data_IF_162769939546
#
_entry.id   IF_162769939546
#
_cell.length_a   1.000
_cell.length_b   1.000
_cell.length_c   1.000
_cell.angle_alpha   90.00
_cell.angle_beta   90.00
_cell.angle_gamma   90.00
#
_symmetry.space_group_name_H-M   'P 1'
#
loop_
_entity.id
_entity.type
_entity.pdbx_description
1 polymer ?
#
# COMPACT_ATOMS: atom_id res chain seq x y z
N UNK A 1 29.02 29.36 -62.41
CA UNK A 1 30.06 29.27 -63.23
C UNK A 1 30.62 27.83 -63.21
N UNK A 2 30.57 26.55 -63.91
CA UNK A 2 31.14 25.50 -63.97
C UNK A 2 32.30 25.38 -64.84
N UNK A 3 32.72 23.89 -63.93
CA UNK A 3 33.75 23.21 -64.51
C UNK A 3 34.37 22.31 -63.61
N UNK A 4 34.22 20.86 -63.22
CA UNK A 4 34.52 19.44 -63.95
C UNK A 4 35.91 18.90 -63.80
N UNK A 5 36.37 18.03 -62.98
CA UNK A 5 37.09 16.85 -63.38
C UNK A 5 38.57 17.00 -63.02
N UNK A 6 38.89 15.94 -62.41
CA UNK A 6 40.27 14.90 -62.82
C UNK A 6 40.09 13.93 -61.65
N UNK A 7 40.02 12.32 -62.35
CA UNK A 7 40.13 10.91 -61.39
C UNK A 7 41.19 10.84 -61.07
N UNK A 8 41.62 9.95 -60.12
CA UNK A 8 42.20 8.82 -60.11
C UNK A 8 41.66 7.53 -58.79
N UNK A 9 41.65 7.02 -59.96
CA UNK A 9 40.73 5.35 -58.95
C UNK A 9 42.13 4.77 -58.74
N UNK A 10 42.25 3.81 -57.55
CA UNK A 10 43.21 2.99 -57.60
C UNK A 10 42.12 1.76 -56.52
N UNK A 11 41.94 0.70 -57.21
CA UNK A 11 41.41 -0.30 -56.49
C UNK A 11 42.49 -1.27 -55.89
N UNK A 12 42.21 -1.33 -54.49
CA UNK A 12 43.32 -1.82 -53.49
C UNK A 12 42.84 -3.38 -53.84
N UNK A 13 43.40 -4.34 -54.28
CA UNK A 13 42.59 -5.50 -54.77
C UNK A 13 43.42 -6.46 -53.09
N UNK A 14 42.90 -6.72 -51.88
CA UNK A 14 43.36 -7.52 -51.14
C UNK A 14 43.72 -8.87 -51.29
N UNK A 15 45.10 -9.24 -50.85
CA UNK A 15 45.73 -10.49 -51.43
C UNK A 15 44.37 -11.76 -50.85
N UNK A 16 44.54 -13.23 -51.43
CA UNK A 16 43.50 -13.95 -50.70
C UNK A 16 44.21 -14.64 -49.54
N UNK A 17 45.24 -14.00 -49.00
CA UNK A 17 46.26 -14.48 -47.87
C UNK A 17 45.10 -13.42 -46.28
N UNK A 18 45.29 -12.57 -46.93
CA UNK A 18 44.88 -11.48 -46.03
C UNK A 18 43.38 -11.61 -45.74
N UNK A 19 42.34 -11.89 -47.32
CA UNK A 19 41.26 -12.46 -46.74
C UNK A 19 41.24 -13.92 -46.02
N UNK A 20 41.96 -14.54 -46.07
CA UNK A 20 41.75 -15.64 -44.90
C UNK A 20 42.39 -15.22 -43.64
N UNK A 21 42.97 -14.80 -43.13
CA UNK A 21 43.71 -14.15 -42.04
C UNK A 21 42.49 -13.27 -41.78
N UNK A 22 41.55 -12.59 -41.76
CA UNK A 22 40.37 -11.12 -41.77
C UNK A 22 39.38 -12.13 -41.25
N UNK A 23 38.79 -13.22 -41.82
CA UNK A 23 37.71 -14.13 -41.86
C UNK A 23 38.17 -15.36 -41.08
N UNK A 24 39.71 -15.50 -40.57
CA UNK A 24 39.75 -16.54 -39.00
C UNK A 24 39.96 -15.55 -37.86
N UNK A 25 39.98 -14.10 -38.16
CA UNK A 25 39.96 -13.51 -36.95
C UNK A 25 38.30 -12.95 -36.55
N UNK A 26 37.71 -13.05 -37.73
CA UNK A 26 36.31 -12.85 -37.70
C UNK A 26 35.17 -13.67 -37.14
N UNK A 27 35.89 -15.11 -37.67
CA UNK A 27 35.18 -16.28 -36.80
C UNK A 27 35.74 -16.26 -35.98
N UNK A 28 36.85 -15.91 -35.19
CA UNK A 28 37.75 -16.25 -33.57
C UNK A 28 36.80 -15.04 -33.16
N UNK A 29 36.66 -13.87 -33.36
CA UNK A 29 35.85 -12.62 -32.64
C UNK A 29 34.25 -12.97 -32.72
N UNK A 30 33.95 -13.59 -33.39
CA UNK A 30 32.33 -14.45 -33.56
C UNK A 30 31.49 -15.37 -32.28
N UNK A 31 33.11 -16.50 -32.45
CA UNK A 31 32.98 -17.85 -31.60
C UNK A 31 33.50 -16.94 -29.88
N UNK A 32 33.59 -16.24 -29.58
CA UNK A 32 34.07 -15.15 -28.08
C UNK A 32 32.64 -14.76 -27.99
N UNK A 33 32.01 -14.10 -29.20
CA UNK A 33 30.63 -13.40 -28.72
C UNK A 33 29.77 -14.39 -28.40
N UNK A 34 29.52 -15.31 -28.90
CA UNK A 34 28.63 -16.56 -28.59
C UNK A 34 28.51 -17.40 -27.08
N UNK A 35 30.13 -17.43 -26.67
CA UNK A 35 30.21 -18.06 -25.36
C UNK A 35 30.00 -17.28 -24.54
N UNK A 36 30.22 -16.26 -24.65
CA UNK A 36 29.87 -15.29 -23.58
C UNK A 36 28.62 -14.68 -23.27
N UNK A 37 28.09 -14.61 -24.48
CA UNK A 37 26.24 -14.78 -24.60
C UNK A 37 25.62 -15.91 -23.66
N UNK A 38 26.40 -17.27 -24.12
CA UNK A 38 25.69 -18.54 -23.84
C UNK A 38 26.01 -18.42 -22.47
N UNK A 39 26.96 -18.24 -21.52
CA UNK A 39 27.72 -18.18 -20.35
C UNK A 39 26.20 -17.10 -19.16
N UNK A 40 26.39 -15.81 -19.36
CA UNK A 40 25.42 -14.90 -19.51
C UNK A 40 23.86 -15.50 -19.37
N UNK A 41 23.27 -15.70 -20.52
CA UNK A 41 21.96 -16.58 -20.34
C UNK A 41 21.95 -18.25 -19.40
N UNK A 42 23.21 -18.83 -19.15
CA UNK A 42 22.51 -19.99 -18.50
C UNK A 42 22.68 -19.69 -16.64
N UNK A 43 23.40 -18.13 -16.35
CA UNK A 43 23.56 -17.90 -14.98
C UNK A 43 22.34 -17.26 -14.65
N UNK A 44 21.30 -16.93 -15.88
CA UNK A 44 19.91 -16.17 -15.56
C UNK A 44 18.97 -16.90 -15.33
N UNK A 45 19.35 -18.68 -15.46
CA UNK A 45 18.61 -19.89 -15.40
C UNK A 45 18.34 -20.45 -13.91
N UNK A 46 19.77 -20.16 -13.07
CA UNK A 46 19.50 -20.71 -12.02
C UNK A 46 19.64 -19.76 -10.59
N UNK A 47 18.81 -18.33 -11.18
CA UNK A 47 18.37 -17.85 -10.07
C UNK A 47 17.05 -17.79 -10.17
N UNK A 48 15.89 -18.25 -10.84
CA UNK A 48 15.04 -19.20 -10.50
C UNK A 48 14.55 -19.67 -9.48
N UNK A 49 15.05 -20.50 -8.73
CA UNK A 49 15.05 -21.77 -7.68
C UNK A 49 15.04 -21.09 -6.63
N UNK A 50 14.33 -20.50 -5.75
CA UNK A 50 14.29 -20.20 -4.59
C UNK A 50 12.58 -19.72 -4.03
N UNK A 51 11.77 -20.81 -4.09
CA UNK A 51 10.68 -20.58 -3.44
C UNK A 51 11.02 -19.98 -1.61
N UNK A 52 11.35 -18.70 -1.72
CA UNK A 52 11.00 -18.07 0.08
C UNK A 52 9.28 -18.42 0.31
N UNK A 53 9.34 -19.58 0.99
CA UNK A 53 8.03 -20.27 1.65
C UNK A 53 7.82 -19.20 2.31
N UNK A 54 6.86 -17.79 2.68
CA UNK A 54 7.12 -17.38 4.36
C UNK A 54 5.66 -16.10 3.84
N UNK A 55 4.71 -17.02 3.98
CA UNK A 55 3.54 -16.14 4.80
C UNK A 55 2.97 -14.91 4.40
N UNK A 56 1.59 -15.23 3.47
CA UNK A 56 0.51 -13.89 3.39
C UNK A 56 1.19 -12.83 2.54
N UNK A 57 0.84 -13.13 1.59
CA UNK A 57 0.10 -12.43 0.33
C UNK A 57 -0.96 -13.32 -0.33
N UNK A 58 -2.16 -12.44 0.60
CA UNK A 58 -3.32 -12.97 -0.26
C UNK A 58 -3.63 -12.51 -1.43
N UNK A 59 -3.42 -12.87 -2.56
CA UNK A 59 -3.70 -13.08 -3.58
C UNK A 59 -5.40 -13.23 -3.66
N UNK A 60 -5.82 -12.06 -3.71
CA UNK A 60 -7.57 -12.07 -4.19
C UNK A 60 -7.93 -13.14 -5.35
N UNK A 61 -7.03 -13.52 -6.24
CA UNK A 61 -7.54 -14.79 -7.24
C UNK A 61 -7.44 -16.26 -6.64
N UNK A 62 -7.18 -16.37 -5.99
CA UNK A 62 -6.40 -17.63 -5.40
C UNK A 62 -7.65 -18.17 -4.11
N UNK A 63 -8.79 -18.71 -4.30
CA UNK A 63 -9.39 -19.53 -3.38
C UNK A 63 -8.44 -20.43 -2.38
N UNK A 64 -7.34 -20.19 -1.39
CA UNK A 64 -7.06 -21.10 -0.62
C UNK A 64 -7.59 -22.05 -0.06
N UNK A 65 -7.68 -23.26 -1.02
CA UNK A 65 -8.20 -24.12 -0.31
C UNK A 65 -7.64 -24.62 1.24
N UNK A 66 -7.92 -24.11 2.27
CA UNK A 66 -7.62 -24.21 3.84
C UNK A 66 -6.99 -25.24 3.96
N UNK A 67 -5.19 -25.01 4.37
CA UNK A 67 -4.43 -25.86 5.27
C UNK A 67 -4.95 -25.19 6.48
N UNK A 68 -5.69 -25.87 7.53
CA UNK A 68 -5.56 -25.22 9.11
C UNK A 68 -4.58 -24.97 9.50
N UNK A 69 -4.48 -23.46 9.68
CA UNK A 69 -3.53 -23.13 11.46
C UNK A 69 -3.96 -21.62 11.17
N UNK A 70 -5.05 -21.56 11.76
CA UNK A 70 -5.94 -20.41 12.55
C UNK A 70 -4.75 -20.34 13.58
N UNK A 71 -3.77 -19.91 13.62
CA UNK A 71 -3.31 -20.13 15.07
C UNK A 71 -3.84 -18.43 15.60
N UNK A 72 -4.61 -18.53 16.27
CA UNK A 72 -5.49 -17.82 17.96
C UNK A 72 -4.48 -18.08 18.86
N UNK A 73 -3.48 -17.03 18.71
CA UNK A 73 -2.50 -16.77 19.42
C UNK A 73 -3.19 -15.44 19.98
N UNK A 74 -4.18 -15.52 20.99
CA UNK A 74 -4.91 -15.04 21.57
C UNK A 74 -3.92 -14.47 22.85
N UNK A 75 -3.36 -13.61 22.59
CA UNK A 75 -2.44 -12.39 24.05
C UNK A 75 -3.48 -12.24 24.76
N UNK A 76 -3.78 -12.86 26.10
CA UNK A 76 -4.66 -12.69 26.82
C UNK A 76 -3.75 -11.32 27.83
N UNK A 77 -3.00 -11.01 27.43
CA UNK A 77 -1.78 -10.51 28.59
C UNK A 77 -2.34 -9.13 28.80
N UNK A 78 -3.24 -8.87 29.71
CA UNK A 78 -3.08 -6.54 29.57
C UNK A 78 -2.20 -6.14 29.30
N UNK A 79 -1.00 -6.94 29.80
CA UNK A 79 0.16 -5.60 29.86
C UNK A 79 0.75 -5.46 28.70
N UNK A 80 1.22 -4.42 27.65
CA UNK A 80 1.64 -3.89 27.23
C UNK A 80 2.97 -4.55 26.61
N UNK A 81 2.64 -4.80 25.17
CA UNK A 81 4.06 -5.62 24.98
C UNK A 81 5.17 -4.74 24.25
N UNK A 82 5.89 -4.15 25.34
CA UNK A 82 7.45 -3.63 24.36
C UNK A 82 8.62 -4.24 23.99
N UNK A 83 8.08 -4.95 23.54
CA UNK A 83 9.56 -5.85 22.47
C UNK A 83 9.94 -5.32 21.61
N UNK A 84 8.77 -4.34 20.56
CA UNK A 84 9.28 -3.40 19.47
C UNK A 84 9.37 -2.05 19.70
N UNK A 85 9.61 -1.74 21.07
CA UNK A 85 8.93 -0.19 21.59
C UNK A 85 10.24 0.77 20.67
N UNK A 86 11.93 0.16 20.63
CA UNK A 86 12.44 0.94 19.89
C UNK A 86 12.39 1.28 18.60
N UNK A 87 11.93 -0.12 17.70
CA UNK A 87 11.48 -0.03 16.37
C UNK A 87 10.48 0.96 16.02
N UNK A 88 9.33 0.95 16.83
CA UNK A 88 8.21 1.64 17.01
C UNK A 88 8.62 2.98 16.74
N UNK A 89 9.32 3.94 18.01
CA UNK A 89 9.66 4.72 17.96
C UNK A 89 10.56 5.60 17.03
N UNK A 90 11.47 4.35 16.20
CA UNK A 90 11.55 4.89 14.64
C UNK A 90 10.41 5.68 13.92
N UNK A 91 9.76 4.35 13.74
CA UNK A 91 8.70 4.21 12.78
C UNK A 91 7.89 3.39 13.36
N UNK A 92 6.32 3.52 13.26
CA UNK A 92 5.89 5.15 12.82
C UNK A 92 6.03 5.64 13.94
N UNK A 93 5.99 5.45 14.97
CA UNK A 93 6.14 6.22 16.12
C UNK A 93 5.33 5.83 17.40
N UNK A 94 5.95 5.79 18.78
CA UNK A 94 5.13 6.31 19.89
C UNK A 94 4.24 7.12 20.01
N UNK A 95 3.12 6.65 20.92
CA UNK A 95 2.07 7.77 21.46
C UNK A 95 1.99 8.29 23.20
N UNK A 96 2.05 9.10 23.11
CA UNK A 96 1.91 9.69 24.75
C UNK A 96 0.95 8.61 26.13
N UNK A 97 1.23 9.12 27.04
CA UNK A 97 0.72 8.30 28.07
C UNK A 97 -0.32 9.05 28.31
N UNK A 98 -0.53 10.52 28.19
CA UNK A 98 -1.59 11.50 27.93
C UNK A 98 -3.14 11.03 27.10
N UNK A 99 -2.87 10.81 25.95
CA UNK A 99 -3.34 10.62 24.56
C UNK A 99 -4.86 9.53 25.32
N UNK A 100 -5.98 9.82 25.19
CA UNK A 100 -6.90 9.53 26.20
C UNK A 100 -7.19 7.86 25.30
N UNK A 101 -7.31 6.79 25.77
CA UNK A 101 -7.88 5.30 25.41
C UNK A 101 -9.09 5.20 25.70
N UNK A 102 -9.85 5.10 24.52
CA UNK A 102 -11.11 5.49 24.31
C UNK A 102 -12.27 4.51 24.22
N UNK A 103 -13.12 4.22 24.38
CA UNK A 103 -14.32 3.35 23.60
C UNK A 103 -15.53 3.67 23.33
N UNK A 104 -15.57 3.32 21.75
CA UNK A 104 -16.22 4.05 21.08
C UNK A 104 -17.28 3.37 20.23
N UNK A 105 -18.56 3.31 20.16
CA UNK A 105 -19.52 2.16 18.99
C UNK A 105 -19.58 2.92 17.82
N UNK A 106 -18.98 2.96 16.68
CA UNK A 106 -19.68 3.39 15.16
C UNK A 106 -19.89 2.64 14.53
N UNK A 107 -20.97 3.25 13.18
CA UNK A 107 -21.37 2.29 12.07
C UNK A 107 -20.69 2.89 11.17
N UNK A 108 -20.42 1.58 10.94
CA UNK A 108 -19.07 1.62 9.43
C UNK A 108 -20.50 0.89 8.27
N UNK A 109 -20.02 2.07 6.87
CA UNK A 109 -20.17 1.61 5.79
C UNK A 109 -19.68 1.20 5.23
N UNK A 110 -19.82 -0.33 4.75
CA UNK A 110 -18.54 -1.65 4.30
C UNK A 110 -18.90 -1.73 3.03
N UNK A 111 -19.70 -0.80 2.28
CA UNK A 111 -19.87 -0.61 0.87
C UNK A 111 -19.02 -0.34 -0.48
N UNK A 112 -18.47 -1.21 -0.95
CA UNK A 112 -18.20 -1.35 -2.49
C UNK A 112 -17.83 -1.85 -3.82
N UNK A 113 -18.09 -1.66 -4.87
CA UNK A 113 -17.99 -2.41 -6.02
C UNK A 113 -16.92 -3.34 -6.39
N UNK A 114 -17.09 -4.65 -6.99
CA UNK A 114 -16.31 -5.83 -6.88
C UNK A 114 -15.19 -5.37 -8.36
N UNK A 115 -14.41 -5.86 -8.41
CA UNK A 115 -13.16 -5.89 -9.49
C UNK A 115 -14.40 -6.34 -11.02
N UNK A 116 -15.18 -7.52 -10.69
CA UNK A 116 -16.16 -8.26 -12.14
C UNK A 116 -16.68 -7.28 -12.56
N UNK A 117 -17.15 -5.94 -11.87
CA UNK A 117 -18.33 -5.05 -12.36
C UNK A 117 -18.05 -4.18 -12.96
N UNK A 118 -16.31 -3.72 -12.83
CA UNK A 118 -15.73 -2.68 -13.48
C UNK A 118 -14.91 -3.61 -14.76
N UNK A 119 -14.84 -2.09 -15.28
CA UNK A 119 -13.21 -1.79 -16.62
C UNK A 119 -12.13 -1.80 -16.14
N UNK A 120 -11.65 -1.59 -14.99
CA UNK A 120 -10.52 -1.27 -14.48
C UNK A 120 -9.90 -2.27 -13.81
N UNK A 121 -8.31 -2.45 -13.89
CA UNK A 121 -7.66 -3.86 -13.69
C UNK A 121 -7.14 -3.76 -12.23
N UNK A 122 -6.97 -2.55 -11.68
CA UNK A 122 -6.01 -2.00 -10.69
C UNK A 122 -7.49 -1.25 -9.32
N UNK A 123 -8.16 -1.42 -8.56
CA UNK A 123 -9.09 -1.22 -7.66
C UNK A 123 -8.60 -0.45 -6.49
N UNK A 124 -8.83 0.59 -5.87
CA UNK A 124 -8.79 0.44 -4.93
C UNK A 124 -9.13 -0.17 -3.47
N UNK A 125 -8.25 -1.09 -2.54
CA UNK A 125 -8.44 -1.95 -1.71
C UNK A 125 -9.64 -1.48 -0.58
N UNK A 126 -10.50 -2.43 -0.27
CA UNK A 126 -11.82 -2.16 0.37
C UNK A 126 -11.38 -2.25 2.20
N UNK A 127 -10.93 -1.29 2.49
CA UNK A 127 -9.88 -1.05 3.32
C UNK A 127 -10.81 0.49 4.32
N UNK A 128 -11.42 0.18 5.43
CA UNK A 128 -12.42 1.06 5.39
C UNK A 128 -11.91 1.43 7.08
N UNK A 129 -11.55 3.09 6.80
CA UNK A 129 -10.75 3.90 7.88
C UNK A 129 -11.93 4.02 9.11
N UNK A 130 -11.93 3.28 10.48
CA UNK A 130 -12.60 3.57 11.65
C UNK A 130 -12.11 5.05 12.41
N UNK A 131 -11.18 6.08 11.74
CA UNK A 131 -11.15 6.74 12.43
C UNK A 131 -10.12 6.51 13.70
N UNK A 132 -10.15 5.45 14.46
CA UNK A 132 -9.05 4.66 15.66
C UNK A 132 -7.54 4.75 15.08
N UNK A 133 -6.44 4.40 16.19
CA UNK A 133 -5.41 4.11 16.18
C UNK A 133 -5.06 3.93 17.16
N UNK A 134 -4.17 1.95 17.01
CA UNK A 134 -3.52 1.40 18.11
C UNK A 134 -2.65 1.61 18.44
N UNK A 135 -2.91 2.21 20.22
CA UNK A 135 -1.00 2.31 20.29
C UNK A 135 -0.22 1.14 20.26
N UNK A 136 1.14 1.21 19.82
CA UNK A 136 2.13 0.19 20.01
C UNK A 136 1.88 -0.73 21.11
N UNK A 137 2.14 -1.88 20.42
CA UNK A 137 2.06 -3.08 21.93
C UNK A 137 0.52 -3.05 22.82
N UNK A 138 -0.07 -2.24 22.59
CA UNK A 138 -1.58 -2.03 23.59
C UNK A 138 -2.42 -3.01 22.69
N UNK A 139 -3.32 -3.81 23.53
CA UNK A 139 -4.02 -4.77 23.44
C UNK A 139 -5.20 -4.12 22.94
N UNK A 140 -6.04 -3.91 21.74
CA UNK A 140 -7.49 -3.42 21.79
C UNK A 140 -8.20 -4.38 21.79
N UNK A 141 -9.40 -4.49 21.79
CA UNK A 141 -10.52 -5.11 21.89
C UNK A 141 -11.61 -4.41 20.66
N UNK A 142 -12.62 -5.45 19.59
CA UNK A 142 -13.38 -5.20 19.23
C UNK A 142 -14.36 -6.45 19.17
N UNK A 143 -15.54 -5.61 19.44
CA UNK A 143 -16.88 -6.53 19.61
C UNK A 143 -17.44 -6.64 18.15
N UNK A 144 -17.72 -7.17 17.68
CA UNK A 144 -18.29 -7.72 16.22
C UNK A 144 -19.50 -8.45 16.43
N UNK A 145 -20.91 -7.87 15.81
CA UNK A 145 -22.15 -8.38 16.03
C UNK A 145 -22.68 -10.08 15.83
N UNK A 146 -23.57 -10.41 16.28
CA UNK A 146 -23.65 -11.39 15.56
C UNK A 146 -23.76 -12.28 14.45
N UNK A 147 -23.64 -13.21 13.82
CA UNK A 147 -23.59 -13.55 12.73
C UNK A 147 -22.96 -12.96 11.44
N UNK A 148 -21.92 -12.10 12.07
CA UNK A 148 -20.72 -11.49 11.09
C UNK A 148 -19.55 -11.89 11.66
N UNK A 149 -19.11 -12.95 9.67
CA UNK A 149 -17.97 -13.57 9.96
C UNK A 149 -16.65 -13.52 8.63
N UNK A 150 -17.01 -12.14 7.97
CA UNK A 150 -16.91 -11.94 6.83
C UNK A 150 -15.57 -10.41 6.82
N UNK A 151 -15.30 -10.44 8.12
CA UNK A 151 -14.58 -8.74 8.33
C UNK A 151 -13.06 -9.19 9.07
N UNK A 152 -12.25 -8.72 7.82
CA UNK A 152 -10.98 -8.59 8.80
C UNK A 152 -10.54 -7.26 9.34
N UNK A 153 -10.08 -7.22 10.24
CA UNK A 153 -8.98 -6.08 11.05
C UNK A 153 -7.84 -5.50 10.82
N UNK A 154 -7.20 -4.89 10.03
CA UNK A 154 -6.07 -4.40 9.88
C UNK A 154 -5.73 -3.52 10.96
N UNK A 155 -4.49 -3.35 11.21
CA UNK A 155 -4.10 -2.62 11.98
C UNK A 155 -2.67 -2.35 11.85
N UNK A 156 -2.09 -0.68 11.33
CA UNK A 156 -1.50 0.09 10.30
C UNK A 156 -1.90 0.15 8.90
N UNK A 157 -1.32 0.89 8.22
CA UNK A 157 -1.66 1.51 7.14
C UNK A 157 -0.67 0.97 5.85
N UNK A 158 0.29 0.52 6.20
CA UNK A 158 1.36 0.30 5.58
C UNK A 158 0.36 -1.97 5.15
N UNK A 159 1.11 -2.17 3.54
CA UNK A 159 0.93 -3.25 3.42
C UNK A 159 2.07 -4.06 2.74
N UNK A 160 3.48 -3.49 2.65
CA UNK A 160 4.07 -3.67 1.80
C UNK A 160 5.17 -4.40 2.80
N UNK A 161 6.14 -5.28 1.98
CA UNK A 161 7.45 -5.96 2.55
C UNK A 161 8.80 -5.69 2.70
N UNK A 162 8.83 -4.92 2.88
CA UNK A 162 10.80 -4.40 2.53
C UNK A 162 11.76 -5.60 2.91
N UNK A 163 11.35 -6.73 3.26
CA UNK A 163 12.21 -7.64 3.98
C UNK A 163 13.96 -7.74 3.17
N UNK A 164 13.20 -7.88 1.29
CA UNK A 164 14.48 -8.05 0.73
C UNK A 164 15.67 -6.63 0.70
N UNK A 165 15.18 -5.60 1.51
CA UNK A 165 16.18 -4.39 0.90
C UNK A 165 16.54 -4.98 1.93
N UNK A 166 18.20 -4.47 1.85
CA UNK A 166 19.34 -4.36 3.02
C UNK A 166 19.46 -3.01 3.45
N UNK A 167 19.50 -3.06 5.02
CA UNK A 167 19.23 -1.69 6.11
C UNK A 167 17.77 -1.45 5.52
N UNK A 168 17.03 -1.54 5.54
CA UNK A 168 16.07 -1.10 5.22
C UNK A 168 15.52 -0.58 6.75
N UNK A 169 15.02 1.07 6.59
CA UNK A 169 14.80 1.99 7.71
C UNK A 169 14.04 1.97 8.48
N UNK A 170 13.06 0.66 8.46
CA UNK A 170 11.93 -0.20 9.08
C UNK A 170 11.98 -1.87 9.22
N UNK A 171 11.54 -2.18 10.46
CA UNK A 171 11.49 -3.95 10.20
C UNK A 171 9.91 -4.10 9.21
N UNK A 172 10.92 -5.49 8.41
CA UNK A 172 10.00 -5.43 6.83
C UNK A 172 8.63 -5.98 7.31
N UNK A 173 7.55 -6.01 8.15
CA UNK A 173 6.19 -6.11 8.15
C UNK A 173 5.76 -5.41 9.69
N UNK A 174 5.16 -4.12 9.41
CA UNK A 174 4.71 -3.38 10.77
C UNK A 174 3.29 -3.12 10.92
N UNK A 175 2.39 -3.76 9.75
CA UNK A 175 1.05 -3.78 10.42
C UNK A 175 0.32 -5.19 10.68
N UNK A 176 -0.71 -5.69 11.23
CA UNK A 176 -1.17 -6.41 11.58
C UNK A 176 -2.46 -7.15 10.74
N UNK A 177 -3.06 -8.02 10.56
CA UNK A 177 -4.07 -8.49 9.80
C UNK A 177 -4.71 -9.80 11.29
N UNK A 178 -6.02 -9.45 11.35
CA UNK A 178 -6.96 -10.66 12.26
C UNK A 178 -8.25 -10.66 11.63
N UNK A 179 -8.75 -12.14 11.44
CA UNK A 179 -9.96 -12.37 11.09
C UNK A 179 -10.58 -11.95 12.30
N UNK A 180 -11.86 -11.63 11.87
CA UNK A 180 -12.71 -11.08 13.20
C UNK A 180 -14.03 -12.13 13.04
N UNK A 181 -14.47 -12.71 14.75
CA UNK A 181 -15.32 -13.41 14.45
C UNK A 181 -16.77 -12.89 15.19
N UNK A 182 -17.64 -13.06 15.33
CA UNK A 182 -18.81 -12.46 16.35
C UNK A 182 -18.44 -12.43 18.01
N UNK A 183 -18.93 -11.25 18.57
CA UNK A 183 -18.06 -11.30 19.87
C UNK A 183 -16.93 -10.48 19.79
N UNK A 184 -16.29 -10.56 21.05
CA UNK A 184 -15.24 -9.79 21.59
C UNK A 184 -14.00 -10.17 20.89
N UNK A 185 -13.25 -9.78 20.06
CA UNK A 185 -11.81 -10.51 19.26
C UNK A 185 -10.68 -9.04 20.15
N UNK A 186 -9.64 -9.98 20.37
CA UNK A 186 -8.75 -9.06 21.23
C UNK A 186 -7.54 -9.32 20.60
N UNK A 187 -6.60 -8.21 19.71
CA UNK A 187 -5.66 -8.70 19.23
C UNK A 187 -4.81 -6.90 19.54
N UNK A 188 -3.43 -6.87 18.98
CA UNK A 188 -2.66 -5.81 18.78
C UNK A 188 -1.95 -5.86 18.01
N UNK A 189 -1.21 -5.03 17.51
CA UNK A 189 0.10 -4.26 16.86
C UNK A 189 1.38 -3.58 17.31
N UNK A 190 2.49 -4.38 17.37
CA UNK A 190 3.47 -4.03 18.13
C UNK A 190 4.02 -2.77 17.67
N UNK A 191 3.90 -2.45 16.75
CA UNK A 191 4.44 -1.26 16.16
C UNK A 191 3.05 0.03 16.41
N UNK A 192 1.85 -0.11 16.20
CA UNK A 192 0.48 0.14 16.64
C UNK A 192 0.71 0.94 14.94
N UNK A 193 -0.43 1.24 14.95
CA UNK A 193 -1.08 2.24 13.57
C UNK A 193 -2.53 2.36 13.79
N UNK A 194 -3.41 2.92 12.38
CA UNK A 194 -4.18 3.40 12.00
C UNK A 194 -5.01 2.00 12.37
N UNK A 195 -6.54 2.05 12.32
CA UNK A 195 -7.03 0.62 12.55
C UNK A 195 -8.59 0.69 11.37
N UNK A 196 -7.82 -0.62 10.42
CA UNK A 196 -9.38 -0.35 9.26
C UNK A 196 -9.85 -1.73 9.65
N UNK A 197 -11.16 -1.83 8.70
CA UNK A 197 -11.87 -2.79 8.88
C UNK A 197 -12.30 -3.03 7.05
N UNK A 198 -11.64 -4.76 6.95
CA UNK A 198 -11.74 -5.07 5.57
C UNK A 198 -12.64 -6.47 5.68
N UNK A 199 -13.90 -6.15 4.50
CA UNK A 199 -14.97 -6.86 4.34
C UNK A 199 -14.64 -7.73 3.55
N UNK A 200 -15.18 -9.00 3.46
CA UNK A 200 -14.89 -9.96 2.53
C UNK A 200 -15.65 -9.80 1.26
N UNK A 201 -16.70 -9.59 1.09
CA UNK A 201 -18.19 -8.67 0.14
C UNK A 201 -18.81 -7.88 0.84
N UNK A 202 -18.83 -7.07 -0.53
CA UNK A 202 -19.51 -5.34 -0.25
C UNK A 202 -21.00 -5.67 0.81
N UNK A 203 -21.43 -4.85 1.67
CA UNK A 203 -22.62 -4.83 2.50
C UNK A 203 -23.19 -3.52 2.21
N UNK A 204 -24.32 -3.59 1.85
CA UNK A 204 -25.06 -2.97 1.99
C UNK A 204 -25.97 -1.82 3.02
N UNK A 205 -25.84 -2.45 4.13
CA UNK A 205 -26.50 -2.14 5.68
C UNK A 205 -24.97 -1.77 6.04
N UNK A 206 -25.14 -0.51 6.82
CA UNK A 206 -24.04 -0.10 8.00
C UNK A 206 -24.02 -0.96 9.07
N UNK A 207 -22.83 -1.41 9.43
CA UNK A 207 -22.18 -2.05 10.44
C UNK A 207 -21.81 -1.58 11.96
N UNK A 208 -22.55 -1.79 13.30
CA UNK A 208 -22.83 -1.12 13.98
C UNK A 208 -21.43 -1.97 14.92
N UNK A 209 -19.88 -1.26 14.93
CA UNK A 209 -19.37 -1.85 15.98
C UNK A 209 -18.43 -1.43 16.99
N UNK A 210 -18.37 -2.02 18.21
CA UNK A 210 -17.90 -1.46 19.59
C UNK A 210 -16.18 -1.22 19.34
N UNK A 211 -15.08 -0.50 19.43
CA UNK A 211 -13.83 -0.48 19.90
C UNK A 211 -13.71 -0.11 20.93
N UNK A 212 -12.45 -0.76 21.87
CA UNK A 212 -12.04 -0.89 23.05
C UNK A 212 -10.46 -0.50 23.22
N UNK A 213 -10.24 0.46 24.36
CA UNK A 213 -8.96 0.81 24.30
C UNK A 213 -8.18 1.05 23.10
N UNK A 214 -8.77 2.01 22.65
CA UNK A 214 -8.21 2.93 21.15
C UNK A 214 -7.85 4.20 21.25
N UNK A 215 -7.29 4.71 20.56
CA UNK A 215 -6.87 5.71 20.47
C UNK A 215 -7.13 6.61 19.47
N UNK A 216 -8.43 8.04 19.41
CA UNK A 216 -8.39 8.94 18.28
C UNK A 216 -7.43 9.44 17.22
N UNK A 217 -8.05 9.18 16.19
CA UNK A 217 -6.71 9.51 15.07
C UNK A 217 -7.10 11.04 14.86
N UNK A 218 -6.34 11.91 14.56
CA UNK A 218 -6.72 13.07 14.33
C UNK A 218 -6.60 13.38 12.74
N UNK A 219 -8.07 12.55 12.14
CA UNK A 219 -8.11 12.76 10.90
C UNK A 219 -8.86 14.11 10.26
N UNK A 220 -8.70 14.35 9.78
CA UNK A 220 -9.44 15.28 8.55
C UNK A 220 -10.12 14.59 7.80
N UNK A 221 -11.67 15.52 7.38
CA UNK A 221 -12.29 14.28 6.70
C UNK A 221 -13.48 15.46 5.94
N UNK A 222 -13.60 15.80 4.81
CA UNK A 222 -13.95 16.65 3.95
C UNK A 222 -15.28 16.63 3.90
N UNK A 223 -16.10 17.74 4.38
CA UNK A 223 -17.11 18.10 4.12
C UNK A 223 -17.96 17.39 5.90
N UNK A 224 -16.91 17.01 6.78
CA UNK A 224 -17.43 16.50 8.03
C UNK A 224 -16.50 16.97 9.22
N UNK A 225 -15.04 17.48 8.90
CA UNK A 225 -14.40 17.86 9.69
C UNK A 225 -14.24 19.40 10.22
N UNK A 226 -14.68 20.17 10.50
CA UNK A 226 -14.44 21.78 10.80
C UNK A 226 -12.49 21.83 10.70
N UNK A 227 -11.60 22.63 9.10
CA UNK A 227 -10.57 22.75 9.37
C UNK A 227 -9.73 23.23 10.95
N UNK A 228 -10.64 24.18 11.46
CA UNK A 228 -10.22 25.15 12.39
C UNK A 228 -9.52 23.97 13.56
N UNK A 229 -10.94 23.82 13.91
CA UNK A 229 -11.07 22.47 14.75
C UNK A 229 -10.28 21.55 14.63
N UNK A 230 -10.19 21.15 13.31
CA UNK A 230 -8.95 19.80 13.36
C UNK A 230 -7.51 20.42 13.85
N UNK A 231 -7.24 21.89 13.54
CA UNK A 231 -5.78 22.16 13.36
C UNK A 231 -5.38 22.09 14.68
N UNK A 232 -6.35 22.20 15.71
CA UNK A 232 -6.17 22.85 17.08
C UNK A 232 -6.29 20.84 17.77
N UNK A 233 -7.17 20.31 17.08
CA UNK A 233 -6.65 18.38 17.45
C UNK A 233 -4.95 18.19 17.32
N UNK A 234 -4.87 17.98 15.57
CA UNK A 234 -3.86 18.18 15.19
C UNK A 234 -2.32 18.65 15.59
N UNK A 235 -2.42 19.45 16.25
CA UNK A 235 -1.31 20.33 17.66
C UNK A 235 -1.55 19.84 18.84
N UNK A 236 -2.78 19.04 19.41
CA UNK A 236 -2.35 18.61 20.83
C UNK A 236 -2.74 17.08 20.74
N UNK A 237 -2.57 16.66 19.46
CA UNK A 237 -2.82 15.12 19.85
C UNK A 237 -1.13 14.84 19.80
N UNK A 238 -0.85 13.00 19.96
CA UNK A 238 0.52 12.58 20.02
C UNK A 238 0.24 11.47 19.28
N UNK A 239 -0.97 11.34 18.46
CA UNK A 239 -0.82 10.28 17.30
C UNK A 239 0.34 10.38 16.29
N UNK A 240 0.83 9.73 16.13
CA UNK A 240 2.02 9.52 14.95
C UNK A 240 1.78 9.53 13.87
N UNK A 241 0.44 9.17 13.60
CA UNK A 241 -0.25 9.43 11.88
C UNK A 241 -1.56 9.75 12.07
N UNK A 242 -2.12 10.21 10.92
CA UNK A 242 -3.49 10.57 10.78
C UNK A 242 -3.80 10.26 8.82
N UNK A 243 -5.12 10.08 8.73
CA UNK A 243 -5.25 10.28 7.66
C UNK A 243 -6.21 11.81 7.03
N UNK A 244 -5.82 12.12 5.80
CA UNK A 244 -6.94 13.29 5.10
C UNK A 244 -7.54 12.70 4.36
N UNK A 245 -9.00 12.75 4.08
CA UNK A 245 -10.07 11.73 3.82
C UNK A 245 -10.82 12.53 2.89
N UNK A 246 -11.32 12.20 2.01
CA UNK A 246 -11.99 12.75 0.68
C UNK A 246 -12.95 11.58 0.06
N UNK A 247 -13.94 11.89 -0.65
CA UNK A 247 -14.52 10.63 -1.63
C UNK A 247 -13.63 10.00 -2.23
N UNK A 248 -12.70 10.41 -2.81
CA UNK A 248 -11.72 9.61 -4.04
C UNK A 248 -10.32 9.42 -3.38
N UNK A 249 -9.80 10.43 -2.35
CA UNK A 249 -8.68 10.17 -2.20
C UNK A 249 -8.42 10.01 -0.64
N UNK A 250 -7.83 9.27 -0.16
CA UNK A 250 -6.95 9.23 1.37
C UNK A 250 -5.49 9.18 1.53
N UNK A 251 -4.93 10.43 2.19
CA UNK A 251 -3.62 10.36 2.51
C UNK A 251 -3.42 10.08 3.77
N UNK A 252 -2.65 8.87 4.38
CA UNK A 252 -1.85 8.51 5.40
C UNK A 252 -0.46 8.86 5.70
N UNK A 253 -0.38 10.29 6.17
CA UNK A 253 0.63 11.04 7.00
C UNK A 253 1.13 11.13 7.78
N UNK A 254 2.51 11.27 8.19
CA UNK A 254 3.14 11.65 9.56
C UNK A 254 2.22 12.70 9.84
N UNK A 255 2.03 12.93 11.41
CA UNK A 255 1.74 14.02 11.99
C UNK A 255 2.56 15.05 12.26
N UNK A 256 3.73 14.78 12.57
CA UNK A 256 5.14 15.51 12.49
C UNK A 256 5.57 16.46 11.31
N UNK A 257 5.13 15.93 10.15
CA UNK A 257 5.10 16.32 8.61
C UNK A 257 3.60 17.68 8.58
N UNK A 258 2.69 17.23 8.74
CA UNK A 258 1.53 18.01 8.90
C UNK A 258 1.98 18.86 9.94
N UNK A 259 2.27 18.76 11.05
CA UNK A 259 3.04 20.24 11.52
C UNK A 259 3.91 20.70 11.85
N UNK A 260 5.25 20.36 10.58
CA UNK A 260 6.11 20.86 10.45
C UNK A 260 5.87 21.90 9.12
N UNK A 261 5.06 21.45 8.11
CA UNK A 261 4.34 21.97 7.19
C UNK A 261 3.02 22.12 7.08
N UNK A 262 2.42 23.01 7.56
CA UNK A 262 1.10 22.90 8.08
C UNK A 262 0.15 23.33 6.48
N UNK A 263 -1.17 22.58 6.68
CA UNK A 263 -1.86 22.76 5.80
C UNK A 263 -2.65 23.61 5.83
N UNK A 264 -2.87 24.65 4.71
CA UNK A 264 -3.54 26.15 4.74
C UNK A 264 -4.68 25.73 4.41
N UNK A 265 -4.81 25.03 3.71
CA UNK A 265 -7.07 25.30 3.58
C UNK A 265 -6.78 23.43 2.97
N UNK A 266 -7.19 22.71 4.52
CA UNK A 266 -7.52 21.38 4.07
C UNK A 266 -9.18 20.71 3.33
N UNK A 267 -9.59 21.74 3.29
CA UNK A 267 -11.08 21.85 2.73
C UNK A 267 -10.42 21.83 0.85
N UNK A 268 -9.90 23.33 0.88
CA UNK A 268 -9.23 23.05 -0.45
C UNK A 268 -8.88 22.23 -1.16
N UNK A 269 -7.70 21.82 -0.36
CA UNK A 269 -6.70 20.86 -0.99
C UNK A 269 -7.37 19.68 -1.20
N UNK A 270 -8.37 18.53 -0.42
CA UNK A 270 -9.20 17.47 -0.49
C UNK A 270 -10.04 17.80 -1.43
N UNK A 271 -10.11 19.08 -1.79
CA UNK A 271 -11.35 19.33 -3.00
C UNK A 271 -11.16 19.14 -4.22
N UNK A 272 -9.98 19.70 -4.17
CA UNK A 272 -8.96 19.51 -6.03
C UNK A 272 -8.57 18.34 -5.93
N UNK A 273 -8.02 17.33 -5.04
CA UNK A 273 -8.27 15.75 -5.13
C UNK A 273 -8.78 15.25 -5.45
N UNK A 274 -10.37 15.30 -5.07
CA UNK A 274 -11.29 14.96 -5.14
C UNK A 274 -12.18 15.41 -7.15
N UNK A 275 -11.40 16.22 -7.50
CA UNK A 275 -11.96 16.78 -8.66
C UNK A 275 -10.54 16.15 -9.66
N UNK A 276 -9.82 16.52 -9.57
CA UNK A 276 -8.68 15.72 -9.58
C UNK A 276 -9.14 14.01 -10.74
N UNK A 277 -9.26 13.49 -9.80
CA UNK A 277 -9.06 11.77 -9.61
C UNK A 277 -10.81 11.90 -10.54
N UNK A 278 -11.72 12.28 -10.17
CA UNK A 278 -13.24 12.96 -10.39
C UNK A 278 -13.36 13.01 -12.13
N UNK A 279 -12.57 14.28 -12.29
CA UNK A 279 -12.79 14.54 -13.85
C UNK A 279 -11.33 14.06 -14.76
N UNK A 280 -10.28 13.99 -14.72
CA UNK A 280 -9.17 13.81 -15.20
C UNK A 280 -9.04 12.35 -15.27
N UNK A 281 -9.27 11.88 -14.10
CA UNK A 281 -9.51 9.85 -14.40
C UNK A 281 -10.05 8.91 -14.84
N UNK A 282 -11.40 9.40 -14.05
CA UNK A 282 -12.84 8.73 -14.18
C UNK A 282 -13.35 9.34 -15.57
N UNK A 283 -13.54 10.59 -15.46
CA UNK A 283 -13.87 11.61 -16.70
C UNK A 283 -13.17 11.31 -18.27
N UNK A 284 -11.89 11.38 -17.78
CA UNK A 284 -11.58 10.52 -19.34
C UNK A 284 -11.19 9.39 -19.53
N UNK A 285 -11.94 8.32 -18.83
CA UNK A 285 -12.08 6.73 -19.08
C UNK A 285 -13.65 6.67 -19.23
N UNK A 286 -14.43 7.61 -19.22
CA UNK A 286 -15.69 7.52 -19.43
C UNK A 286 -16.43 6.88 -18.89
N UNK A 287 -15.92 7.03 -17.00
CA UNK A 287 -16.20 6.27 -15.71
C UNK A 287 -17.08 7.33 -15.17
N UNK A 288 -18.19 6.94 -14.34
CA UNK A 288 -19.03 7.59 -13.84
C UNK A 288 -19.69 6.58 -12.21
N UNK A 289 -20.13 7.48 -11.34
CA UNK A 289 -20.88 6.82 -10.28
C UNK A 289 -22.21 6.46 -10.47
N UNK A 290 -22.87 6.90 -11.25
CA UNK A 290 -24.10 6.08 -11.53
C UNK A 290 -24.66 6.21 -13.01
N UNK A 291 -23.69 5.09 -13.77
CA UNK A 291 -23.50 4.99 -15.10
C UNK A 291 -25.63 4.65 -15.83
N UNK A 292 -25.64 4.55 -16.76
CA UNK A 292 -26.34 4.36 -17.80
C UNK A 292 -26.24 2.70 -17.69
N UNK A 293 -25.02 2.50 -18.50
CA UNK A 293 -24.63 1.00 -18.36
C UNK A 293 -23.36 0.85 -16.87
N UNK A 294 -23.75 -0.19 -16.37
CA UNK A 294 -23.26 -0.81 -14.92
C UNK A 294 -21.67 -0.82 -15.32
N UNK A 295 -21.25 -1.27 -16.25
CA UNK A 295 -19.69 -1.80 -16.84
C UNK A 295 -18.88 0.26 -16.27
N UNK A 296 -19.83 0.41 -16.50
CA UNK A 296 -18.90 2.61 -16.99
C UNK A 296 -18.92 2.73 -15.55
N UNK A 297 -19.20 2.12 -14.21
CA UNK A 297 -19.04 3.18 -13.14
C UNK A 297 -17.67 3.08 -12.87
N UNK A 298 -17.52 4.01 -12.33
CA UNK A 298 -16.21 4.40 -11.03
C UNK A 298 -16.18 3.53 -10.01
N UNK A 299 -14.63 3.21 -9.86
CA UNK A 299 -14.57 2.77 -8.03
C UNK A 299 -15.22 3.61 -7.24
N UNK A 300 -16.36 2.97 -6.42
CA UNK A 300 -16.68 4.08 -5.16
C UNK A 300 -15.72 3.89 -3.79
N UNK A 301 -14.58 3.37 -3.72
CA UNK A 301 -13.54 3.15 -2.85
C UNK A 301 -12.25 4.84 -3.12
N UNK A 302 -12.32 5.08 -2.39
CA UNK A 302 -10.85 6.06 -2.22
C UNK A 302 -9.80 5.53 -2.81
N UNK A 303 -8.83 6.01 -3.50
CA UNK A 303 -7.59 5.55 -3.77
C UNK A 303 -6.70 5.55 -2.42
N UNK A 304 -5.65 4.97 -1.69
CA UNK A 304 -5.24 5.53 -0.18
C UNK A 304 -3.42 5.51 -1.20
N UNK A 305 -3.07 7.08 -0.66
CA UNK A 305 -2.00 6.82 -0.46
C UNK A 305 -0.89 7.31 0.94
N UNK A 306 -0.35 5.66 1.40
CA UNK A 306 0.30 5.91 2.66
C UNK A 306 1.87 6.45 2.59
N UNK A 307 2.37 7.38 3.40
CA UNK A 307 3.26 7.94 3.24
C UNK A 307 4.62 6.69 4.12
N UNK A 308 5.26 6.22 4.01
CA UNK A 308 6.34 5.78 4.58
C UNK A 308 7.97 5.79 4.50
N UNK A 309 8.19 5.28 5.17
CA UNK A 309 9.86 5.77 5.60
C UNK A 309 10.65 4.93 4.35
N UNK A 310 9.95 3.59 3.90
CA UNK A 310 10.86 2.71 3.17
C UNK A 310 9.86 1.52 2.61
N UNK A 311 10.00 1.98 1.14
CA UNK A 311 8.98 0.97 0.31
C UNK A 311 9.58 0.22 -0.62
N UNK A 312 9.19 -0.68 -1.27
CA UNK A 312 9.74 -2.37 -1.83
C UNK A 312 10.50 -2.02 -3.39
N UNK A 313 9.57 -0.91 -3.81
CA UNK A 313 9.63 -0.19 -5.52
C UNK A 313 8.90 1.38 -5.01
N UNK A 314 9.92 1.89 -5.94
CA UNK A 314 9.86 3.42 -6.32
C UNK A 314 10.55 4.50 -5.52
N UNK A 315 10.02 5.35 -5.40
CA UNK A 315 10.63 7.10 -4.72
C UNK A 315 9.74 7.84 -3.66
#
# INVERSE_FOLDING_TARGET
MAIRFLEYKEKTVLSSVEKKERNRFMKKFLFGRMFFASLTMVLLIISCGKKSDFGYIVDPTKNDKGVDSIVFKGDSSQAIDKSKYLQASIFPGLICQEEPRVTKTIDLELFYVKSEDLRISILPRPMFSTGFYAAPGELIAITVPDGVYDLTLQIGAWTDNVAHIQNAKRDPVIYTQTKLIPGKNLTRNLYGGNIYIIPSSPRTTPLKMTFENVVESPDFVLGKTNAAEWKQKLAKSCVPYLELRSKYMIFTIRRDYAIRYPIADPDELMTEWDMGIKEDFYGWAGLEENPANPVDRSPLLPYRVVLDVEISAGY
#
